data_IF_635817927337
#
_entry.id   IF_635817927337
#
_cell.length_a   1.000
_cell.length_b   1.000
_cell.length_c   1.000
_cell.angle_alpha   90.00
_cell.angle_beta   90.00
_cell.angle_gamma   90.00
#
_symmetry.space_group_name_H-M   'P 1'
#
loop_
_entity.id
_entity.type
_entity.pdbx_description
1 polymer ?
#
# COMPACT_ATOMS: atom_id res chain seq x y z
N UNK A 1 17.38 -34.93 6.57
CA UNK A 1 16.95 -34.72 5.47
C UNK A 1 16.98 -33.52 4.86
N UNK A 2 17.53 -32.84 4.04
CA UNK A 2 18.17 -31.53 4.06
C UNK A 2 17.97 -31.09 2.73
N UNK A 3 17.05 -31.11 1.67
CA UNK A 3 17.27 -30.34 0.65
C UNK A 3 15.69 -30.41 -0.29
N UNK A 4 14.78 -30.63 0.38
CA UNK A 4 13.39 -30.84 -0.28
C UNK A 4 12.33 -29.67 -0.92
N UNK A 5 12.97 -28.77 0.09
CA UNK A 5 12.45 -26.69 0.38
C UNK A 5 12.75 -25.86 -1.21
N UNK A 6 13.77 -26.19 -1.96
CA UNK A 6 13.48 -25.09 -2.90
C UNK A 6 13.17 -25.79 -3.89
N UNK A 7 12.53 -26.85 -4.20
CA UNK A 7 11.90 -27.26 -5.70
C UNK A 7 10.22 -27.11 -5.58
N UNK A 8 9.81 -27.29 -4.47
CA UNK A 8 8.12 -26.97 -4.50
C UNK A 8 8.18 -25.62 -4.25
N UNK A 9 8.60 -24.67 -4.34
CA UNK A 9 8.71 -23.14 -4.45
C UNK A 9 8.93 -23.12 -5.52
N UNK A 10 9.61 -23.69 -6.43
CA UNK A 10 9.43 -23.27 -7.98
C UNK A 10 8.49 -23.48 -8.72
N UNK A 11 8.10 -24.74 -8.55
CA UNK A 11 6.76 -25.72 -8.98
C UNK A 11 5.49 -24.56 -9.15
N UNK A 12 5.25 -24.04 -7.39
CA UNK A 12 4.14 -23.32 -7.31
C UNK A 12 4.26 -21.82 -7.98
N UNK A 13 5.02 -21.57 -8.09
CA UNK A 13 5.40 -19.84 -9.07
C UNK A 13 5.36 -20.12 -10.52
N UNK A 14 6.07 -21.54 -11.13
CA UNK A 14 5.61 -21.99 -12.79
C UNK A 14 4.40 -22.28 -12.98
N UNK A 15 3.56 -22.72 -11.85
CA UNK A 15 2.11 -22.76 -11.67
C UNK A 15 1.08 -21.37 -12.41
N UNK A 16 1.58 -20.42 -11.60
CA UNK A 16 0.77 -19.39 -11.64
C UNK A 16 1.03 -18.64 -13.05
N UNK A 17 2.59 -18.80 -13.13
CA UNK A 17 3.18 -17.65 -14.60
C UNK A 17 2.85 -18.52 -15.71
N UNK A 18 2.54 -19.57 -15.76
CA UNK A 18 1.99 -20.24 -17.34
C UNK A 18 0.38 -20.56 -17.56
N UNK A 19 -0.56 -19.65 -16.51
CA UNK A 19 -1.99 -18.89 -16.51
C UNK A 19 -1.64 -17.64 -17.08
N UNK A 20 -0.61 -16.79 -16.82
CA UNK A 20 -0.65 -15.07 -17.35
C UNK A 20 -0.09 -15.24 -18.43
N UNK A 21 0.47 -16.23 -19.41
CA UNK A 21 1.38 -16.07 -20.54
C UNK A 21 0.42 -15.91 -21.84
N UNK A 22 -1.45 -16.36 -21.51
CA UNK A 22 -1.78 -16.83 -22.66
C UNK A 22 -2.41 -15.83 -23.33
N UNK A 23 -2.61 -15.11 -22.84
CA UNK A 23 -2.96 -13.49 -23.26
C UNK A 23 -2.58 -11.80 -23.66
N UNK A 24 -1.16 -12.21 -23.55
CA UNK A 24 -0.16 -10.66 -24.66
C UNK A 24 0.17 -11.15 -25.58
N UNK A 25 0.11 -11.70 -26.28
CA UNK A 25 0.62 -11.69 -27.97
C UNK A 25 0.08 -11.37 -28.86
N UNK A 26 -0.63 -10.30 -28.45
CA UNK A 26 -1.33 -9.68 -29.84
C UNK A 26 -0.99 -8.20 -29.69
N UNK A 27 -0.22 -7.93 -29.41
CA UNK A 27 0.33 -5.98 -29.64
C UNK A 27 1.73 -5.80 -29.52
N UNK A 28 2.74 -6.53 -30.34
CA UNK A 28 3.85 -5.88 -30.50
C UNK A 28 3.79 -6.19 -32.38
N UNK A 29 3.28 -5.02 -32.66
CA UNK A 29 3.88 -4.16 -34.05
C UNK A 29 3.18 -3.08 -34.30
N UNK A 30 3.43 -1.82 -33.97
CA UNK A 30 3.60 -0.56 -34.14
C UNK A 30 4.49 0.21 -34.08
N UNK A 31 5.45 0.26 -32.92
CA UNK A 31 6.46 1.34 -32.66
C UNK A 31 8.17 0.62 -32.69
N UNK A 32 7.98 0.62 -34.03
CA UNK A 32 9.82 0.15 -34.18
C UNK A 32 9.82 1.49 -35.61
N UNK A 33 10.20 2.57 -35.25
CA UNK A 33 10.56 3.54 -35.89
C UNK A 33 11.32 4.87 -34.86
N UNK A 34 12.54 5.13 -34.96
CA UNK A 34 13.43 6.51 -34.84
C UNK A 34 14.18 6.16 -33.59
N UNK A 35 15.18 5.44 -33.70
CA UNK A 35 16.48 5.92 -34.62
C UNK A 35 17.20 7.27 -33.64
N UNK A 36 18.32 5.96 -32.88
CA UNK A 36 19.69 6.60 -32.54
C UNK A 36 20.63 7.15 -33.66
N UNK A 37 21.21 8.38 -33.14
CA UNK A 37 22.22 8.01 -32.05
C UNK A 37 23.19 9.55 -31.49
N UNK A 38 24.26 9.16 -31.07
CA UNK A 38 25.48 9.68 -30.18
C UNK A 38 26.08 10.93 -30.69
N UNK A 39 26.70 11.71 -29.93
CA UNK A 39 28.06 12.42 -30.38
C UNK A 39 28.09 13.88 -30.21
N UNK A 40 28.94 14.53 -30.10
CA UNK A 40 30.55 14.87 -29.50
C UNK A 40 30.81 16.29 -28.80
N UNK A 41 31.42 16.47 -27.99
CA UNK A 41 32.90 17.57 -28.05
C UNK A 41 32.28 19.02 -27.61
N UNK A 42 33.63 19.29 -26.46
CA UNK A 42 34.19 20.53 -25.85
C UNK A 42 34.13 21.56 -26.78
N UNK A 43 34.26 22.65 -26.32
CA UNK A 43 35.69 24.21 -26.35
C UNK A 43 34.63 24.89 -25.06
N UNK A 44 35.32 25.66 -23.96
CA UNK A 44 36.40 26.96 -23.96
C UNK A 44 35.92 28.35 -24.47
N UNK A 45 36.15 29.45 -23.43
CA UNK A 45 36.97 30.22 -22.65
C UNK A 45 35.98 31.09 -21.85
N UNK A 46 36.69 31.71 -21.19
CA UNK A 46 36.47 33.23 -20.40
C UNK A 46 35.22 33.58 -19.73
N UNK A 47 35.40 34.34 -18.58
CA UNK A 47 36.49 35.19 -18.09
C UNK A 47 35.56 36.36 -17.34
N UNK A 48 35.65 36.84 -16.21
CA UNK A 48 35.06 38.06 -15.76
C UNK A 48 33.78 37.66 -14.69
N UNK A 49 33.74 37.84 -13.14
CA UNK A 49 34.60 38.87 -12.26
C UNK A 49 33.57 39.61 -11.78
N UNK A 50 33.10 39.27 -10.67
CA UNK A 50 32.79 40.11 -9.77
C UNK A 50 32.76 39.83 -8.68
N UNK A 51 32.71 40.24 -7.44
CA UNK A 51 33.45 39.86 -5.95
C UNK A 51 31.89 40.46 -5.50
N UNK A 52 31.23 39.42 -4.70
CA UNK A 52 30.09 39.90 -3.71
C UNK A 52 30.56 39.60 -2.17
N UNK A 53 31.25 40.66 -1.52
CA UNK A 53 31.26 40.61 0.01
C UNK A 53 30.43 39.48 0.73
N UNK A 54 30.79 38.56 1.55
CA UNK A 54 29.65 37.63 2.38
C UNK A 54 29.70 38.59 3.65
N UNK A 55 28.89 39.34 4.00
CA UNK A 55 28.85 39.79 5.39
C UNK A 55 28.45 38.78 6.39
N UNK A 56 29.46 38.58 7.33
CA UNK A 56 29.29 37.38 8.23
C UNK A 56 28.63 38.03 9.15
N UNK A 57 27.07 37.98 9.15
CA UNK A 57 26.64 38.54 10.53
C UNK A 57 26.63 37.67 11.65
N UNK A 58 27.90 37.69 12.40
CA UNK A 58 28.01 37.52 13.83
C UNK A 58 26.61 37.61 14.48
N UNK A 59 26.18 36.37 14.93
CA UNK A 59 24.82 36.55 15.71
C UNK A 59 25.82 36.27 17.09
N UNK A 60 26.05 37.27 17.80
CA UNK A 60 26.50 36.74 19.46
C UNK A 60 25.34 36.08 20.26
N UNK A 61 25.74 35.15 20.65
CA UNK A 61 25.14 34.30 20.93
C UNK A 61 26.13 33.87 22.50
N UNK A 62 25.95 34.72 23.41
CA UNK A 62 26.36 35.19 24.47
C UNK A 62 25.64 34.24 25.66
N UNK A 63 25.63 32.79 26.16
CA UNK A 63 25.78 32.22 27.26
C UNK A 63 24.23 32.70 28.07
N UNK A 64 23.39 31.64 28.06
CA UNK A 64 22.34 31.56 29.25
C UNK A 64 20.99 30.90 29.08
N UNK A 65 21.69 29.33 30.02
CA UNK A 65 20.78 28.38 29.87
C UNK A 65 21.15 27.04 30.24
N UNK A 66 22.06 26.95 31.32
CA UNK A 66 21.98 25.42 32.04
C UNK A 66 20.37 25.30 32.10
N UNK A 67 20.02 23.71 31.33
CA UNK A 67 18.88 23.74 31.72
C UNK A 67 18.19 23.23 30.59
N UNK A 68 18.46 22.66 29.40
CA UNK A 68 17.62 21.74 28.47
C UNK A 68 18.59 20.37 28.25
N UNK A 69 18.48 19.49 29.78
CA UNK A 69 19.07 18.18 29.60
C UNK A 69 17.53 17.76 28.88
N UNK A 70 17.64 16.98 27.86
CA UNK A 70 16.18 16.16 27.53
C UNK A 70 15.22 15.87 28.56
N UNK A 71 14.17 15.96 28.98
CA UNK A 71 13.73 15.51 30.05
C UNK A 71 13.86 14.30 29.92
N UNK A 72 13.78 13.62 31.34
CA UNK A 72 14.04 11.98 31.48
C UNK A 72 13.06 11.64 30.71
N UNK A 73 13.38 10.35 29.92
CA UNK A 73 12.37 9.50 29.16
C UNK A 73 11.28 8.71 30.24
N UNK A 74 10.37 9.80 30.25
CA UNK A 74 9.05 9.10 31.03
C UNK A 74 8.64 7.74 30.55
N UNK A 75 9.17 6.91 31.56
CA UNK A 75 8.46 5.66 30.96
C UNK A 75 7.24 4.76 30.95
N UNK A 76 6.60 6.01 32.16
CA UNK A 76 4.86 5.79 32.25
C UNK A 76 4.80 6.72 31.26
N UNK A 77 4.65 7.32 30.28
CA UNK A 77 4.17 8.12 28.95
C UNK A 77 3.34 6.90 28.66
N UNK A 78 2.23 6.76 28.13
CA UNK A 78 1.38 5.80 27.25
C UNK A 78 1.77 5.10 26.02
N UNK A 79 2.34 6.38 25.21
CA UNK A 79 3.01 6.50 24.06
C UNK A 79 4.15 5.61 24.02
N UNK A 80 4.98 6.05 25.20
CA UNK A 80 6.63 4.91 25.39
C UNK A 80 6.26 3.93 25.81
N UNK A 81 4.71 3.79 27.08
CA UNK A 81 4.30 2.45 27.35
C UNK A 81 4.07 1.30 25.97
N UNK A 82 3.03 2.14 24.94
CA UNK A 82 2.33 1.45 23.48
C UNK A 82 3.62 1.11 22.72
N UNK A 83 4.95 1.82 22.60
CA UNK A 83 5.65 1.89 21.87
C UNK A 83 6.86 0.52 22.11
N UNK A 84 7.00 0.35 23.48
CA UNK A 84 8.19 -0.67 23.95
C UNK A 84 6.87 -1.85 23.76
N UNK A 85 5.86 -1.84 24.65
CA UNK A 85 4.79 -3.40 23.63
C UNK A 85 4.81 -3.98 22.81
N UNK A 86 5.19 -2.83 21.67
CA UNK A 86 4.98 -3.22 20.16
C UNK A 86 6.19 -3.68 20.12
N UNK A 87 7.77 -3.64 20.72
CA UNK A 87 8.34 -3.82 20.31
C UNK A 87 9.04 -5.62 21.42
N UNK A 88 8.30 -5.24 22.02
CA UNK A 88 7.97 -6.83 23.37
C UNK A 88 7.66 -7.75 22.76
N UNK A 89 6.12 -7.95 21.69
CA UNK A 89 5.62 -8.57 21.35
C UNK A 89 6.34 -9.08 19.80
N UNK A 90 6.54 -8.19 19.00
CA UNK A 90 7.91 -8.33 18.15
C UNK A 90 8.73 -9.08 18.57
N UNK A 91 9.41 -8.79 19.22
CA UNK A 91 10.53 -9.58 19.49
C UNK A 91 10.27 -11.15 20.54
N UNK A 92 8.84 -11.36 20.67
CA UNK A 92 8.54 -12.48 21.36
C UNK A 92 8.12 -13.26 19.83
N UNK A 93 7.51 -12.90 18.99
CA UNK A 93 7.49 -13.69 18.18
C UNK A 93 8.57 -14.05 17.17
N UNK A 94 8.83 -13.01 16.83
CA UNK A 94 10.22 -13.44 16.24
C UNK A 94 10.94 -14.51 16.85
N UNK A 95 11.64 -14.22 18.13
CA UNK A 95 12.05 -15.57 19.02
C UNK A 95 11.01 -16.97 18.63
N UNK A 96 9.78 -16.99 18.88
CA UNK A 96 8.98 -17.76 18.43
C UNK A 96 9.64 -18.40 17.14
N UNK A 97 9.52 -17.46 15.84
CA UNK A 97 9.61 -18.25 14.67
C UNK A 97 11.10 -18.35 14.24
N UNK A 98 11.85 -17.96 15.24
CA UNK A 98 13.54 -17.96 14.68
C UNK A 98 13.79 -19.39 15.35
N UNK A 99 13.61 -19.50 16.60
CA UNK A 99 14.02 -20.50 17.64
C UNK A 99 13.01 -21.64 18.60
N UNK A 100 12.34 -22.28 18.14
CA UNK A 100 11.09 -23.08 18.55
C UNK A 100 11.41 -23.28 20.40
N UNK A 101 12.34 -24.16 20.39
CA UNK A 101 12.98 -24.72 21.73
C UNK A 101 13.17 -23.78 23.00
N UNK A 102 13.31 -22.67 22.16
CA UNK A 102 14.06 -21.23 23.27
C UNK A 102 13.05 -20.26 23.57
N UNK A 103 12.21 -20.47 22.47
CA UNK A 103 11.39 -19.23 22.73
C UNK A 103 10.18 -19.38 24.34
N UNK A 104 9.85 -18.43 24.77
CA UNK A 104 9.20 -18.51 25.92
C UNK A 104 7.61 -18.74 25.26
N UNK A 105 7.63 -18.20 24.11
CA UNK A 105 6.02 -18.64 23.67
C UNK A 105 5.52 -19.50 23.83
N UNK A 106 4.51 -20.06 24.14
CA UNK A 106 3.88 -21.40 23.68
C UNK A 106 3.07 -21.18 22.27
N UNK A 107 2.98 -22.59 21.88
CA UNK A 107 1.97 -22.36 20.27
C UNK A 107 1.01 -21.97 20.87
N UNK A 108 -0.01 -21.95 21.85
CA UNK A 108 -1.45 -21.05 21.82
C UNK A 108 -1.21 -19.32 22.21
N UNK A 109 0.22 -19.32 23.26
CA UNK A 109 0.28 -17.41 23.34
C UNK A 109 0.74 -17.33 22.54
N UNK A 110 1.70 -17.85 21.04
CA UNK A 110 2.20 -16.81 19.83
C UNK A 110 0.39 -16.95 19.01
N UNK A 111 -0.36 -17.94 18.85
CA UNK A 111 -1.34 -17.77 17.99
C UNK A 111 -2.29 -16.47 18.72
N UNK A 112 -2.02 -16.56 19.92
CA UNK A 112 -3.58 -15.23 20.72
C UNK A 112 -2.45 -13.85 20.14
N UNK A 113 -1.21 -13.94 20.29
CA UNK A 113 -0.70 -12.60 19.99
C UNK A 113 -0.42 -12.11 18.87
N UNK A 114 -0.67 -13.11 17.40
CA UNK A 114 -0.87 -12.86 16.22
C UNK A 114 -2.34 -12.70 15.70
N UNK A 115 -3.47 -12.72 16.55
CA UNK A 115 -4.25 -12.62 16.41
C UNK A 115 -4.62 -10.55 17.50
N UNK A 116 -4.17 -10.87 18.33
CA UNK A 116 -3.83 -9.28 19.08
C UNK A 116 -3.47 -8.44 18.28
N UNK A 117 -2.23 -8.69 17.45
CA UNK A 117 -1.15 -7.62 16.98
C UNK A 117 -2.23 -7.25 15.47
N UNK A 118 -2.94 -8.02 15.11
CA UNK A 118 -3.95 -8.07 13.83
C UNK A 118 -5.09 -7.34 14.05
N UNK A 119 -5.72 -7.35 15.42
CA UNK A 119 -6.95 -6.82 15.62
C UNK A 119 -6.51 -5.69 15.94
N UNK A 120 -5.38 -5.01 16.67
CA UNK A 120 -4.88 -4.13 16.90
C UNK A 120 -4.70 -2.71 15.52
N UNK A 121 -4.53 -3.96 14.55
CA UNK A 121 -4.30 -3.01 13.35
C UNK A 121 -2.55 -2.77 13.63
N UNK A 122 -1.96 -3.77 14.41
CA UNK A 122 -0.18 -3.34 14.13
C UNK A 122 0.18 -3.80 13.11
N UNK A 123 -0.33 -4.83 12.26
CA UNK A 123 -0.18 -5.75 11.06
C UNK A 123 -0.55 -5.75 10.44
N UNK A 124 -0.71 -5.42 8.69
CA UNK A 124 -1.83 -5.90 7.98
C UNK A 124 -2.36 -7.21 7.91
N UNK A 125 -3.64 -7.34 7.27
CA UNK A 125 -3.94 -8.70 6.86
C UNK A 125 -3.50 -9.57 6.55
N UNK A 126 -2.52 -9.35 5.46
CA UNK A 126 -1.66 -10.52 4.48
C UNK A 126 -0.37 -10.83 5.25
N UNK A 127 -0.02 -9.48 6.09
CA UNK A 127 1.27 -9.99 6.88
C UNK A 127 0.67 -11.44 8.54
N UNK A 128 -0.21 -11.11 8.84
CA UNK A 128 -1.11 -11.81 10.18
C UNK A 128 -1.41 -13.08 9.55
N UNK A 129 -2.37 -13.02 8.51
CA UNK A 129 -2.07 -14.41 7.44
C UNK A 129 -0.75 -15.02 7.28
N UNK A 130 0.27 -14.82 6.79
CA UNK A 130 1.48 -15.01 6.67
C UNK A 130 2.23 -15.38 8.12
N UNK A 131 2.14 -15.07 9.30
CA UNK A 131 2.59 -15.95 10.81
C UNK A 131 1.24 -16.67 10.66
N UNK A 132 0.26 -16.49 10.83
CA UNK A 132 -1.07 -17.82 11.07
C UNK A 132 -0.30 -18.98 10.36
N UNK A 133 -0.16 -19.18 8.75
CA UNK A 133 0.23 -19.80 8.16
C UNK A 133 1.43 -20.73 8.79
N UNK A 134 2.68 -19.80 9.14
CA UNK A 134 4.15 -20.17 9.18
C UNK A 134 3.71 -20.62 10.94
N UNK A 135 2.44 -20.47 11.70
CA UNK A 135 2.39 -21.10 12.81
C UNK A 135 1.54 -22.61 12.53
N UNK A 136 0.85 -22.26 11.58
CA UNK A 136 -0.05 -23.69 11.31
C UNK A 136 0.79 -24.83 10.61
N UNK A 137 1.78 -24.66 9.98
CA UNK A 137 3.12 -25.17 9.46
C UNK A 137 3.82 -25.83 10.82
N UNK A 138 4.26 -25.30 11.64
CA UNK A 138 5.40 -25.53 12.73
C UNK A 138 3.94 -26.41 13.74
N UNK A 139 3.49 -26.19 13.79
CA UNK A 139 1.94 -26.45 14.66
C UNK A 139 1.18 -27.95 14.29
N UNK A 140 0.82 -28.56 13.24
CA UNK A 140 0.26 -28.98 12.88
C UNK A 140 0.98 -30.44 12.43
N UNK A 141 0.67 -32.21 12.84
CA UNK A 141 0.92 -33.17 13.34
C UNK A 141 1.47 -33.81 11.95
N UNK A 142 0.58 -33.44 11.11
CA UNK A 142 1.01 -33.75 9.29
C UNK A 142 0.60 -32.68 8.34
N UNK A 143 1.57 -33.05 7.08
CA UNK A 143 1.19 -32.16 6.12
C UNK A 143 -0.69 -32.51 5.23
N UNK A 144 -1.24 -33.58 6.07
CA UNK A 144 -2.68 -33.47 5.78
C UNK A 144 -3.63 -32.31 6.66
N UNK A 145 -3.04 -32.89 7.95
CA UNK A 145 -3.17 -31.31 8.89
C UNK A 145 -3.46 -29.78 8.62
N UNK A 146 -1.94 -29.48 8.34
CA UNK A 146 -1.35 -28.35 7.55
C UNK A 146 -2.37 -27.79 6.69
N UNK A 147 -2.14 -28.49 5.06
CA UNK A 147 -3.29 -28.02 4.24
C UNK A 147 -4.39 -28.34 4.51
N UNK A 148 -5.25 -29.16 5.26
CA UNK A 148 -6.56 -28.60 5.61
C UNK A 148 -6.91 -27.31 6.30
N UNK A 149 -5.97 -27.00 7.90
CA UNK A 149 -6.08 -25.62 8.20
C UNK A 149 -5.75 -24.63 7.58
N UNK A 150 -4.92 -24.63 6.79
CA UNK A 150 -4.51 -24.04 6.22
C UNK A 150 -5.72 -23.07 5.12
N UNK A 151 -6.37 -24.24 4.06
CA UNK A 151 -7.31 -24.14 3.16
C UNK A 151 -8.58 -23.47 3.94
N UNK A 152 -9.28 -23.63 5.45
CA UNK A 152 -9.82 -23.02 5.74
C UNK A 152 -9.66 -21.86 6.33
N UNK A 153 -8.27 -21.39 6.91
CA UNK A 153 -7.84 -19.99 7.32
C UNK A 153 -8.40 -19.41 5.68
N UNK A 154 -7.21 -19.82 4.88
CA UNK A 154 -7.25 -18.95 3.80
C UNK A 154 -8.82 -18.24 3.07
N UNK A 155 -9.53 -19.30 3.04
CA UNK A 155 -11.30 -19.20 3.17
C UNK A 155 -11.69 -18.33 3.79
N UNK A 156 -11.20 -18.53 4.66
CA UNK A 156 -12.11 -17.38 6.21
C UNK A 156 -11.34 -15.71 5.93
N UNK A 157 -9.98 -15.54 5.58
CA UNK A 157 -9.16 -14.33 5.16
C UNK A 157 -9.76 -13.71 3.94
N UNK A 158 -10.64 -14.91 2.54
CA UNK A 158 -11.34 -14.34 1.30
C UNK A 158 -12.53 -14.06 1.99
N UNK A 159 -12.90 -14.38 3.12
CA UNK A 159 -14.83 -14.22 3.38
C UNK A 159 -14.70 -12.61 3.56
N UNK A 160 -13.67 -12.16 4.55
CA UNK A 160 -13.46 -11.44 5.16
C UNK A 160 -12.93 -10.36 4.41
N UNK A 161 -11.96 -10.64 3.15
CA UNK A 161 -11.68 -9.37 2.59
C UNK A 161 -13.18 -9.03 1.13
N UNK A 162 -13.75 -9.96 0.95
CA UNK A 162 -15.11 -10.10 -0.11
C UNK A 162 -16.09 -9.20 0.89
N UNK A 163 -15.63 -9.30 1.96
CA UNK A 163 -16.93 -8.83 2.67
C UNK A 163 -16.81 -6.71 3.12
N UNK A 164 -15.67 -7.36 3.25
CA UNK A 164 -14.94 -5.73 3.28
C UNK A 164 -15.03 -4.80 2.03
N UNK A 165 -14.37 -5.62 1.07
CA UNK A 165 -15.01 -5.20 -0.41
C UNK A 165 -16.69 -4.43 -0.60
N UNK A 166 -17.07 -5.40 -0.03
CA UNK A 166 -18.74 -5.25 -0.40
C UNK A 166 -19.32 -4.21 0.64
N UNK A 167 -18.92 -3.92 1.79
CA UNK A 167 -19.01 -2.98 2.65
C UNK A 167 -18.42 -1.68 2.12
N UNK A 168 -17.49 -1.02 1.78
CA UNK A 168 -16.94 -0.14 1.03
C UNK A 168 -17.04 -0.11 -0.46
N UNK A 169 -17.90 -0.50 -0.92
CA UNK A 169 -18.78 -0.81 -2.31
C UNK A 169 -19.16 0.84 -2.43
N UNK A 170 -18.37 1.21 -3.48
CA UNK A 170 -19.78 2.78 -3.90
C UNK A 170 -20.95 1.86 -4.67
N UNK A 171 -21.04 1.33 -4.73
CA UNK A 171 -22.78 0.83 -4.98
C UNK A 171 -23.43 0.70 -4.05
N UNK A 172 -23.62 0.72 -2.56
CA UNK A 172 -24.04 1.13 -1.30
C UNK A 172 -24.85 2.54 -1.20
N UNK A 173 -23.35 3.06 -1.68
CA UNK A 173 -24.02 5.39 -2.26
C UNK A 173 -25.09 4.77 -2.65
N UNK A 174 -27.08 5.43 -2.51
CA UNK A 174 -27.69 5.91 -3.50
C UNK A 174 -27.41 7.26 -4.44
N UNK A 175 -26.41 8.26 -4.09
CA UNK A 175 -25.55 8.68 -4.80
C UNK A 175 -25.06 8.30 -5.78
N UNK A 176 -24.22 7.02 -5.79
CA UNK A 176 -23.59 6.71 -6.65
C UNK A 176 -24.61 5.89 -8.19
N UNK A 177 -25.57 5.51 -7.58
CA UNK A 177 -26.57 5.26 -8.20
C UNK A 177 -27.15 6.02 -9.16
N UNK A 178 -27.49 7.74 -8.90
CA UNK A 178 -27.90 8.37 -9.54
C UNK A 178 -26.30 8.82 -10.42
N UNK A 179 -25.53 9.27 -9.81
CA UNK A 179 -24.07 9.83 -10.79
C UNK A 179 -23.87 9.11 -11.63
N UNK A 180 -24.23 7.91 -11.63
CA UNK A 180 -23.90 6.60 -12.55
C UNK A 180 -24.59 6.61 -14.21
N UNK A 181 -25.96 7.07 -13.09
CA UNK A 181 -27.43 7.28 -14.39
C UNK A 181 -26.71 8.66 -15.41
N UNK A 182 -26.31 9.34 -14.46
CA UNK A 182 -26.61 10.95 -14.91
C UNK A 182 -24.86 10.89 -15.79
N UNK A 183 -24.19 10.37 -15.83
CA UNK A 183 -22.78 10.01 -16.11
C UNK A 183 -23.27 9.23 -17.64
N UNK A 184 -23.79 8.34 -17.39
CA UNK A 184 -24.17 7.95 -19.00
C UNK A 184 -24.88 8.86 -19.70
N UNK A 185 -25.96 9.55 -19.51
CA UNK A 185 -26.96 10.31 -20.30
C UNK A 185 -25.55 11.58 -20.56
N UNK A 186 -24.79 11.76 -20.07
CA UNK A 186 -23.99 13.38 -20.00
C UNK A 186 -22.79 12.73 -21.27
N UNK A 187 -22.49 11.00 -21.61
CA UNK A 187 -21.49 10.83 -22.27
C UNK A 187 -22.65 10.78 -23.52
N UNK A 188 -23.97 10.25 -23.33
CA UNK A 188 -24.59 10.46 -24.61
C UNK A 188 -24.90 11.67 -25.37
N UNK A 189 -25.52 12.48 -24.37
CA UNK A 189 -25.77 14.06 -24.84
C UNK A 189 -24.20 14.63 -25.23
N UNK A 190 -22.81 14.26 -25.19
CA UNK A 190 -22.20 14.92 -25.59
C UNK A 190 -21.45 14.52 -26.49
N UNK A 191 -21.89 12.81 -26.89
CA UNK A 191 -21.25 12.00 -28.45
C UNK A 191 -22.46 12.59 -29.67
N UNK A 192 -23.49 12.87 -29.07
CA UNK A 192 -24.51 13.51 -29.95
C UNK A 192 -24.87 14.90 -29.98
N UNK A 193 -23.67 15.61 -29.73
CA UNK A 193 -23.65 16.89 -30.23
C UNK A 193 -22.64 17.20 -31.22
N UNK A 194 -23.31 17.92 -32.22
CA UNK A 194 -22.40 18.42 -33.55
C UNK A 194 -21.67 19.17 -32.85
N UNK A 195 -22.01 20.48 -32.57
CA UNK A 195 -21.09 21.50 -31.89
C UNK A 195 -20.40 21.57 -30.51
N UNK A 196 -19.20 22.26 -29.42
CA UNK A 196 -19.91 22.08 -28.34
C UNK A 196 -19.01 23.47 -27.90
N UNK A 197 -20.44 23.55 -26.86
CA UNK A 197 -20.50 24.90 -26.50
C UNK A 197 -18.90 25.70 -25.79
N UNK A 198 -19.08 27.13 -25.55
CA UNK A 198 -17.42 28.16 -25.02
C UNK A 198 -16.24 27.70 -25.84
N UNK A 199 -16.15 27.09 -27.07
CA UNK A 199 -15.21 26.83 -27.86
C UNK A 199 -14.35 25.85 -27.30
N UNK A 200 -15.10 24.92 -26.28
CA UNK A 200 -13.73 23.70 -25.46
C UNK A 200 -14.27 23.03 -26.51
N UNK A 201 -12.91 22.09 -26.90
CA UNK A 201 -13.06 20.58 -26.96
C UNK A 201 -13.85 19.80 -26.54
N UNK A 202 -14.59 18.80 -27.41
CA UNK A 202 -15.66 17.63 -26.64
C UNK A 202 -14.89 16.87 -25.57
N UNK A 203 -13.92 16.54 -25.69
CA UNK A 203 -13.10 15.86 -24.65
C UNK A 203 -13.27 16.90 -23.19
N UNK A 204 -12.73 17.98 -22.94
CA UNK A 204 -12.16 19.30 -22.52
C UNK A 204 -14.22 19.67 -21.67
N UNK A 205 -14.77 19.81 -22.32
CA UNK A 205 -16.09 19.64 -22.26
C UNK A 205 -16.57 18.54 -21.52
N UNK A 206 -17.13 17.42 -22.10
CA UNK A 206 -17.33 16.00 -21.20
C UNK A 206 -16.70 15.86 -19.87
N UNK A 207 -15.69 16.05 -19.64
CA UNK A 207 -14.74 16.27 -18.24
C UNK A 207 -15.23 17.11 -17.33
N UNK A 208 -15.47 18.23 -17.98
CA UNK A 208 -16.25 19.15 -16.74
C UNK A 208 -17.72 18.74 -16.59
N UNK A 209 -18.86 18.59 -17.74
CA UNK A 209 -19.67 18.09 -17.45
C UNK A 209 -19.72 16.81 -16.35
N UNK A 210 -19.02 16.06 -16.42
CA UNK A 210 -18.65 14.49 -15.16
C UNK A 210 -18.38 15.13 -13.81
N UNK A 211 -17.54 16.48 -14.01
CA UNK A 211 -17.19 16.89 -12.69
C UNK A 211 -18.01 17.87 -11.81
N UNK A 212 -19.29 18.24 -12.89
CA UNK A 212 -20.47 18.91 -12.07
C UNK A 212 -21.16 17.78 -11.99
N UNK A 213 -21.25 16.83 -12.21
CA UNK A 213 -22.37 15.64 -11.98
C UNK A 213 -22.06 15.30 -10.47
N UNK A 214 -20.31 14.64 -10.23
CA UNK A 214 -19.87 14.40 -9.56
C UNK A 214 -20.10 15.58 -8.33
N UNK A 215 -20.24 16.35 -7.92
CA UNK A 215 -20.30 17.58 -7.30
C UNK A 215 -21.72 17.61 -6.82
N UNK A 216 -22.17 17.31 -8.08
CA UNK A 216 -23.83 17.58 -7.47
C UNK A 216 -24.38 15.88 -6.84
N UNK A 217 -23.73 15.18 -6.87
CA UNK A 217 -23.98 13.79 -6.37
C UNK A 217 -23.67 14.02 -4.84
N UNK A 218 -22.25 14.33 -5.13
CA UNK A 218 -21.65 14.12 -3.77
C UNK A 218 -21.10 15.31 -2.70
N UNK A 219 -20.91 16.54 -3.55
CA UNK A 219 -20.52 17.79 -2.67
C UNK A 219 -22.02 18.31 -1.91
N UNK A 220 -23.42 17.56 -2.61
CA UNK A 220 -24.12 18.26 -1.42
C UNK A 220 -24.22 17.71 0.01
N UNK A 221 -23.94 15.99 -0.05
CA UNK A 221 -23.78 15.14 1.07
C UNK A 221 -22.70 15.75 2.39
N UNK A 222 -21.74 16.69 1.58
CA UNK A 222 -20.58 17.14 3.08
C UNK A 222 -21.05 18.72 3.43
N UNK A 223 -22.57 18.91 3.05
CA UNK A 223 -22.64 20.35 3.85
C UNK A 223 -23.59 20.41 5.20
N UNK A 224 -24.09 19.24 4.83
CA UNK A 224 -24.84 19.04 6.42
C UNK A 224 -24.03 18.75 7.84
N UNK A 225 -22.77 19.22 7.78
CA UNK A 225 -22.31 18.54 9.03
C UNK A 225 -21.15 19.50 9.86
#
# INVERSE_FOLDING_TARGET
MKVILPLLLLALLLAVLVWTRTASESESQAAAAAAVPSSVQQHGTGGHGAATAVSEQSTDVSTGGAGDMPSPLDLADPRIASYLSREQDKSALQAYFANPDASELSAAAAWRLIEQVEADGRVMGFEALYLKLAWLERNSGSEAEFQRRSAELLAQYRQRAEQAARDDSPERDPAFADYKQRERQIMDEVAAMDDIPNGLTRQAYLRQRLLEARMAAYGESASDN
#
